data_IF_043777771858
#
_entry.id   IF_043777771858
#
_cell.length_a   1.000
_cell.length_b   1.000
_cell.length_c   1.000
_cell.angle_alpha   90.00
_cell.angle_beta   90.00
_cell.angle_gamma   90.00
#
_symmetry.space_group_name_H-M   'P 1'
#
loop_
_entity.id
_entity.type
_entity.pdbx_description
1 polymer ?
#
# COMPACT_ATOMS: atom_id res chain seq x y z
N UNK A 1 -53.48 -34.29 42.31
CA UNK A 1 -54.18 -33.02 41.04
C UNK A 1 -53.16 -32.01 41.00
N UNK A 2 -52.98 -31.92 40.07
CA UNK A 2 -53.04 -30.18 39.11
C UNK A 2 -51.33 -29.82 39.86
N UNK A 3 -50.20 -29.47 38.55
CA UNK A 3 -50.46 -29.28 37.29
C UNK A 3 -49.00 -29.07 36.53
N UNK A 4 -49.02 -29.76 35.47
CA UNK A 4 -47.58 -29.80 34.62
C UNK A 4 -47.76 -28.50 34.21
N UNK A 5 -46.82 -27.67 33.94
CA UNK A 5 -46.63 -26.54 33.22
C UNK A 5 -44.91 -26.81 32.61
N UNK A 6 -44.62 -27.23 31.69
CA UNK A 6 -43.55 -27.32 30.25
C UNK A 6 -43.14 -26.27 30.15
N UNK A 7 -41.78 -26.21 29.92
CA UNK A 7 -41.04 -25.75 28.79
C UNK A 7 -40.57 -24.49 28.55
N UNK A 8 -39.60 -23.59 28.61
CA UNK A 8 -38.49 -24.33 27.48
C UNK A 8 -36.88 -23.34 28.03
N UNK A 9 -35.81 -24.09 27.91
CA UNK A 9 -34.62 -23.64 27.69
C UNK A 9 -33.71 -24.42 27.05
N UNK A 10 -33.85 -24.85 26.01
CA UNK A 10 -33.02 -25.70 25.23
C UNK A 10 -31.47 -25.13 24.70
N UNK A 11 -30.06 -24.93 24.63
CA UNK A 11 -29.19 -25.02 23.94
C UNK A 11 -28.06 -24.78 24.20
N UNK A 12 -27.29 -26.26 23.91
CA UNK A 12 -26.13 -26.22 23.83
C UNK A 12 -24.85 -24.69 23.93
N UNK A 13 -24.32 -25.09 24.93
CA UNK A 13 -22.53 -24.53 24.86
C UNK A 13 -21.70 -24.92 23.83
N UNK A 14 -21.36 -24.19 22.96
CA UNK A 14 -19.78 -24.55 21.96
C UNK A 14 -19.20 -23.63 21.78
N UNK A 15 -18.25 -24.12 22.45
CA UNK A 15 -17.12 -23.02 22.92
C UNK A 15 -16.46 -22.76 21.87
N UNK A 16 -16.70 -21.94 21.36
CA UNK A 16 -15.52 -21.23 20.16
C UNK A 16 -14.82 -20.03 20.60
N UNK A 17 -13.65 -20.35 21.24
CA UNK A 17 -12.77 -18.70 20.51
C UNK A 17 -12.14 -19.09 19.82
N UNK A 18 -11.70 -18.12 18.86
CA UNK A 18 -11.58 -18.23 17.50
C UNK A 18 -9.81 -17.41 18.00
N UNK A 19 -8.79 -17.77 17.60
CA UNK A 19 -7.83 -16.91 17.79
C UNK A 19 -7.86 -15.86 16.92
N UNK A 20 -7.89 -14.93 17.41
CA UNK A 20 -7.39 -13.15 17.15
C UNK A 20 -6.07 -13.24 16.52
N UNK A 21 -5.78 -13.46 15.13
CA UNK A 21 -4.46 -12.88 15.26
C UNK A 21 -4.52 -11.42 14.99
N UNK A 22 -4.26 -10.71 15.31
CA UNK A 22 -3.68 -9.52 15.11
C UNK A 22 -3.04 -9.11 14.21
N UNK A 23 -4.01 -8.90 12.85
CA UNK A 23 -3.39 -8.25 11.58
C UNK A 23 -3.40 -6.93 11.57
N UNK A 24 -2.16 -6.48 11.77
CA UNK A 24 -1.60 -5.01 12.01
C UNK A 24 -2.05 -4.41 10.65
N UNK A 25 -3.49 -3.79 11.50
CA UNK A 25 -3.51 -2.87 10.08
C UNK A 25 -2.90 -1.32 9.75
N UNK A 26 -2.17 -0.82 10.41
CA UNK A 26 -0.89 0.17 10.19
C UNK A 26 -0.08 0.23 8.57
N UNK A 27 -0.46 -0.89 8.37
CA UNK A 27 -0.05 -1.02 6.84
C UNK A 27 -1.15 -0.53 5.41
N UNK A 28 -2.46 -0.83 5.82
CA UNK A 28 -3.81 -0.13 5.08
C UNK A 28 -3.95 1.27 5.07
N UNK A 29 -3.34 2.28 6.23
CA UNK A 29 -3.34 3.67 6.93
C UNK A 29 -2.65 4.23 5.95
N UNK A 30 -1.51 3.81 5.25
CA UNK A 30 -0.11 4.58 5.14
C UNK A 30 -0.64 5.13 3.47
N UNK A 31 -0.56 6.03 2.86
CA UNK A 31 -0.72 6.98 1.86
C UNK A 31 0.50 6.65 1.18
N UNK A 32 0.09 6.39 0.00
CA UNK A 32 1.64 5.81 -0.99
C UNK A 32 1.34 6.48 -2.49
N UNK A 33 2.33 6.85 -2.71
CA UNK A 33 2.36 7.10 -4.44
C UNK A 33 3.06 6.21 -4.76
N UNK A 34 2.53 5.58 -5.97
CA UNK A 34 2.69 4.49 -6.76
C UNK A 34 2.96 4.83 -8.28
N UNK A 35 4.27 4.66 -8.42
CA UNK A 35 4.83 4.73 -9.79
C UNK A 35 4.75 3.62 -10.58
N UNK A 36 3.36 3.60 -11.88
CA UNK A 36 3.25 2.51 -13.23
C UNK A 36 4.58 2.87 -14.29
N UNK A 37 5.21 1.75 -14.88
CA UNK A 37 6.22 1.66 -15.69
C UNK A 37 5.90 1.28 -16.91
N UNK A 38 5.91 1.49 -18.32
CA UNK A 38 5.76 0.99 -19.60
C UNK A 38 6.19 -0.69 -19.20
N UNK A 39 5.48 -1.70 -20.14
CA UNK A 39 5.66 -3.09 -20.13
C UNK A 39 7.40 -3.07 -20.99
N UNK A 40 7.84 -3.64 -20.09
CA UNK A 40 9.67 -3.90 -20.91
C UNK A 40 10.53 -2.52 -20.04
N UNK A 41 9.89 -1.98 -19.66
CA UNK A 41 11.09 -0.56 -18.60
C UNK A 41 11.62 -1.69 -18.02
N UNK A 42 13.17 -1.37 -18.48
CA UNK A 42 14.36 -2.04 -17.84
C UNK A 42 14.10 -1.37 -16.08
N UNK A 43 14.70 -2.40 -15.44
CA UNK A 43 15.27 -2.02 -14.22
C UNK A 43 16.07 -0.74 -13.57
N UNK A 44 16.48 -0.37 -14.14
CA UNK A 44 17.29 0.97 -14.32
C UNK A 44 16.25 1.84 -14.26
N UNK A 45 15.33 1.99 -14.64
CA UNK A 45 14.40 3.15 -15.25
C UNK A 45 14.38 3.35 -13.98
N UNK A 46 12.81 2.20 -13.12
CA UNK A 46 12.92 2.11 -12.34
C UNK A 46 13.79 2.37 -10.67
N UNK A 47 15.06 2.32 -11.26
CA UNK A 47 15.80 2.78 -10.16
C UNK A 47 16.21 4.30 -10.04
N UNK A 48 16.09 4.90 -11.47
CA UNK A 48 16.33 5.87 -12.13
C UNK A 48 15.26 7.24 -11.12
N UNK A 49 13.90 6.65 -11.23
CA UNK A 49 12.86 7.24 -10.43
C UNK A 49 13.11 7.27 -9.23
N UNK A 50 13.75 6.24 -8.73
CA UNK A 50 13.84 5.75 -7.09
C UNK A 50 14.57 7.17 -6.70
N UNK A 51 15.98 6.99 -7.51
CA UNK A 51 17.23 8.40 -6.74
C UNK A 51 16.49 9.29 -7.37
N UNK A 52 15.92 9.76 -8.48
CA UNK A 52 15.65 11.15 -8.41
C UNK A 52 14.96 12.02 -8.08
N UNK A 53 14.28 11.50 -7.74
CA UNK A 53 12.56 11.82 -7.29
C UNK A 53 11.89 11.05 -5.46
N UNK A 54 12.88 10.09 -4.92
CA UNK A 54 13.39 10.35 -3.74
C UNK A 54 13.88 11.23 -2.27
N UNK A 55 14.17 12.16 -3.41
CA UNK A 55 14.52 13.22 -2.25
C UNK A 55 13.32 14.98 -2.95
N UNK A 56 12.82 15.23 -3.62
CA UNK A 56 11.91 15.99 -3.75
C UNK A 56 11.69 16.91 -2.66
N UNK A 57 10.77 16.16 -1.58
CA UNK A 57 10.70 16.31 -0.47
C UNK A 57 11.15 15.63 0.64
N UNK A 58 11.64 15.70 1.99
CA UNK A 58 11.78 15.66 2.94
C UNK A 58 10.26 14.48 3.76
N UNK A 59 9.02 14.98 3.25
CA UNK A 59 7.77 14.49 3.44
C UNK A 59 6.99 13.45 2.66
N UNK A 60 8.44 12.86 2.03
CA UNK A 60 8.00 11.78 0.70
C UNK A 60 9.23 11.00 1.00
N UNK A 61 8.85 9.64 1.13
CA UNK A 61 10.15 8.81 1.60
C UNK A 61 9.68 7.42 0.38
N UNK A 62 10.91 7.15 -0.22
CA UNK A 62 11.52 5.88 -1.33
C UNK A 62 11.18 4.98 -0.56
N UNK A 63 10.09 3.94 -0.80
CA UNK A 63 10.95 2.69 -0.37
C UNK A 63 11.24 1.88 -1.19
N UNK A 64 12.38 1.02 -0.34
CA UNK A 64 13.78 0.18 -1.23
C UNK A 64 12.91 -0.81 -2.23
N UNK A 65 13.15 -0.87 -3.18
CA UNK A 65 12.81 -1.87 -4.02
C UNK A 65 13.62 -3.69 -3.82
N UNK A 66 12.88 -4.02 -4.36
CA UNK A 66 13.22 -5.66 -3.74
C UNK A 66 14.45 -6.05 -3.84
N UNK A 67 15.21 -6.33 -3.39
CA UNK A 67 16.85 -7.04 -4.30
C UNK A 67 16.69 -8.50 -4.29
N UNK A 68 15.17 -9.30 -4.31
CA UNK A 68 14.76 -10.39 -4.48
C UNK A 68 15.78 -10.82 -5.84
N UNK A 69 15.71 -11.86 -5.83
CA UNK A 69 16.65 -12.38 -7.61
C UNK A 69 15.37 -13.01 -7.98
N UNK A 70 14.30 -13.26 -7.81
CA UNK A 70 12.93 -13.76 -8.32
C UNK A 70 13.04 -12.89 -9.69
N UNK A 71 12.65 -13.09 -10.98
CA UNK A 71 12.13 -11.91 -11.86
C UNK A 71 10.52 -11.38 -11.36
N UNK A 72 9.92 -12.72 -10.37
CA UNK A 72 8.64 -11.63 -10.21
C UNK A 72 8.86 -10.58 -9.54
N UNK A 73 9.76 -10.49 -8.62
CA UNK A 73 10.27 -9.78 -8.00
C UNK A 73 10.81 -8.02 -8.58
N UNK A 74 11.63 -8.41 -9.74
CA UNK A 74 12.82 -7.23 -9.84
C UNK A 74 12.18 -6.32 -10.49
N UNK A 75 11.00 -6.31 -10.16
CA UNK A 75 10.14 -5.20 -11.03
C UNK A 75 8.55 -4.75 -10.97
N UNK A 76 9.36 -4.25 -9.36
CA UNK A 76 8.12 -4.11 -8.78
C UNK A 76 7.77 -2.65 -9.50
N UNK A 77 6.57 -2.31 -8.79
CA UNK A 77 6.35 -0.40 -8.94
C UNK A 77 6.97 0.30 -8.02
N UNK A 78 7.73 1.98 -9.13
CA UNK A 78 8.40 2.35 -7.34
C UNK A 78 7.30 2.67 -6.66
N UNK A 79 7.44 2.64 -5.01
CA UNK A 79 6.67 3.20 -4.35
C UNK A 79 7.03 4.68 -3.64
N UNK A 80 6.35 5.67 -3.20
CA UNK A 80 6.38 6.32 -2.06
C UNK A 80 5.80 6.29 -0.96
N UNK A 81 6.06 6.42 -0.03
CA UNK A 81 5.35 6.64 1.06
C UNK A 81 5.24 8.43 1.01
N UNK A 82 3.72 8.70 1.00
CA UNK A 82 3.25 9.95 1.99
C UNK A 82 3.18 10.02 3.48
N UNK A 83 4.02 10.77 4.02
CA UNK A 83 3.64 11.00 5.73
C UNK A 83 3.08 12.18 5.40
N UNK A 84 3.66 13.39 5.17
CA UNK A 84 2.99 14.83 5.37
C UNK A 84 3.05 15.69 4.48
N UNK A 85 2.89 14.92 3.42
CA UNK A 85 3.41 16.06 2.12
C UNK A 85 2.13 16.61 1.61
N UNK A 86 2.37 18.07 1.61
CA UNK A 86 1.36 19.16 1.18
C UNK A 86 0.93 18.98 -0.27
N UNK A 87 0.18 19.61 -0.60
CA UNK A 87 -0.34 19.63 -2.19
C UNK A 87 0.75 19.92 -3.50
N UNK A 88 1.47 21.09 -2.65
CA UNK A 88 2.96 21.67 -3.70
C UNK A 88 4.31 20.40 -3.56
N UNK A 89 4.28 19.54 -2.45
CA UNK A 89 5.14 18.69 -2.33
C UNK A 89 4.55 17.83 -2.87
N UNK A 90 3.63 16.76 -3.21
CA UNK A 90 3.19 16.14 -3.84
C UNK A 90 3.19 16.53 -5.43
N UNK A 91 2.85 17.87 -6.12
CA UNK A 91 3.55 18.73 -7.43
C UNK A 91 4.60 18.29 -7.78
N UNK A 92 5.53 18.57 -6.70
CA UNK A 92 6.65 18.40 -7.12
C UNK A 92 7.23 16.90 -7.28
N UNK A 93 7.04 15.92 -6.81
CA UNK A 93 6.56 14.84 -6.81
C UNK A 93 6.37 14.13 -8.17
N UNK A 94 4.88 14.56 -8.62
CA UNK A 94 4.60 14.57 -9.94
C UNK A 94 5.46 15.02 -11.13
N UNK A 95 5.95 15.89 -11.06
CA UNK A 95 6.62 16.80 -11.88
C UNK A 95 8.41 16.38 -12.23
N UNK A 96 8.54 15.24 -10.96
CA UNK A 96 9.44 14.83 -11.15
C UNK A 96 9.29 13.50 -11.79
N UNK A 97 8.21 12.70 -11.71
CA UNK A 97 8.13 11.48 -12.01
C UNK A 97 7.75 11.44 -13.55
N UNK A 98 7.21 12.36 -13.71
CA UNK A 98 6.31 12.63 -15.38
C UNK A 98 8.01 13.08 -16.03
N UNK A 99 8.84 12.91 -15.93
CA UNK A 99 10.04 13.62 -16.76
C UNK A 99 10.76 12.42 -16.69
N UNK A 100 10.55 11.26 -16.16
CA UNK A 100 11.43 9.62 -15.89
C UNK A 100 11.58 9.00 -16.96
N UNK A 101 12.24 8.10 -17.79
CA UNK A 101 12.16 7.37 -18.57
C UNK A 101 11.01 6.43 -18.53
N UNK A 102 10.66 5.28 -19.34
CA UNK A 102 9.77 4.23 -18.72
C UNK A 102 8.48 4.85 -17.76
N UNK A 103 8.71 5.82 -17.42
CA UNK A 103 7.00 6.05 -16.90
C UNK A 103 5.83 5.81 -17.70
N UNK A 104 4.95 5.21 -17.09
CA UNK A 104 3.14 5.35 -17.76
C UNK A 104 2.71 5.91 -17.03
N UNK A 105 2.76 6.38 -15.85
CA UNK A 105 1.87 7.00 -15.27
C UNK A 105 1.94 6.74 -13.37
N UNK A 106 1.07 7.42 -12.72
CA UNK A 106 1.19 7.74 -11.25
C UNK A 106 -0.15 7.31 -10.64
N UNK A 107 -0.22 6.37 -9.37
CA UNK A 107 -1.17 6.54 -8.77
C UNK A 107 -1.04 7.05 -7.35
N UNK A 108 -1.82 8.69 -6.81
CA UNK A 108 -1.61 9.35 -5.60
C UNK A 108 -2.39 9.45 -5.33
N UNK A 109 -3.47 8.96 -4.04
CA UNK A 109 -4.74 8.83 -3.70
C UNK A 109 -4.98 10.43 -3.35
N UNK A 110 -4.15 11.35 -3.14
CA UNK A 110 -5.00 13.17 -3.00
C UNK A 110 -4.84 13.52 -4.74
N UNK A 111 -4.40 13.04 -5.55
CA UNK A 111 -4.27 13.78 -7.10
C UNK A 111 -5.30 13.25 -7.72
N UNK A 112 -5.91 11.74 -7.41
CA UNK A 112 -6.67 11.13 -8.70
C UNK A 112 -7.74 11.14 -8.44
N UNK A 113 -8.79 12.07 -7.08
CA UNK A 113 -10.45 12.14 -7.25
C UNK A 113 -11.24 12.38 -8.50
#
# INVERSE_FOLDING_TARGET
MNSVRRAAIAGLALAGLFGVSACNTDALSKREAVVHFEAGAPASDHQAVLAACGHVSTNVVPEPMSTSSLPSDAVGNVRFRIDHANDRELNLLVQCIDKQPGVNGWDIPDLTN
#
